data_IF_355007484882
#
_entry.id   IF_355007484882
#
_cell.length_a   1.000
_cell.length_b   1.000
_cell.length_c   1.000
_cell.angle_alpha   90.00
_cell.angle_beta   90.00
_cell.angle_gamma   90.00
#
_symmetry.space_group_name_H-M   'P 1'
#
loop_
_entity.id
_entity.type
_entity.pdbx_description
1 polymer ?
#
# COMPACT_ATOMS: atom_id res chain seq x y z
N UNK A 1 -7.76 7.76 10.53
CA UNK A 1 -8.25 7.03 8.92
C UNK A 1 -7.11 6.85 8.24
N UNK A 2 -6.44 5.56 8.39
CA UNK A 2 -5.51 4.94 6.98
C UNK A 2 -6.17 4.27 6.28
N UNK A 3 -6.17 4.77 5.11
CA UNK A 3 -6.37 4.52 3.60
C UNK A 3 -5.28 3.30 3.13
N UNK A 4 -5.62 2.20 1.97
CA UNK A 4 -5.20 1.12 1.48
C UNK A 4 -5.53 0.87 0.34
N UNK A 5 -4.18 0.90 -0.11
CA UNK A 5 -4.15 0.88 -1.85
C UNK A 5 -3.31 -0.07 -2.38
N UNK A 6 -3.92 -1.39 -2.44
CA UNK A 6 -3.55 -2.73 -3.08
C UNK A 6 -2.73 -2.84 -4.59
N UNK A 7 -3.66 -1.88 -5.37
CA UNK A 7 -3.43 -1.93 -6.59
C UNK A 7 -1.99 -1.32 -7.10
N UNK A 8 -1.65 -2.27 -8.33
CA UNK A 8 -0.61 -1.90 -9.14
C UNK A 8 -0.94 -2.09 -10.59
N UNK A 9 -0.50 -1.45 -11.65
CA UNK A 9 -0.51 -1.90 -12.87
C UNK A 9 0.40 -3.63 -12.84
N UNK A 10 1.40 -3.08 -12.36
CA UNK A 10 2.72 -4.22 -12.84
C UNK A 10 2.20 -5.26 -11.55
N UNK A 11 1.83 -6.33 -12.17
CA UNK A 11 1.71 -7.11 -10.52
C UNK A 11 2.71 -7.77 -9.69
N UNK A 12 4.35 -7.54 -10.62
CA UNK A 12 5.49 -7.55 -9.76
C UNK A 12 5.67 -6.51 -8.76
N UNK A 13 4.84 -5.52 -8.81
CA UNK A 13 5.14 -4.30 -7.41
C UNK A 13 4.08 -4.48 -6.27
N UNK A 14 2.92 -5.29 -6.49
CA UNK A 14 1.88 -5.77 -5.76
C UNK A 14 2.51 -6.32 -4.38
N UNK A 15 2.70 -5.42 -3.37
CA UNK A 15 2.72 -6.51 -1.67
C UNK A 15 1.82 -7.02 -1.68
N UNK A 16 1.94 -8.15 -1.00
CA UNK A 16 1.28 -9.43 -0.73
C UNK A 16 -0.48 -8.93 -0.02
N UNK A 17 -1.78 -9.35 -0.04
CA UNK A 17 -2.64 -9.29 0.37
C UNK A 17 -2.73 -9.69 1.86
N UNK A 18 -2.05 -10.43 2.20
CA UNK A 18 -1.80 -11.12 3.82
C UNK A 18 -1.37 -9.72 4.44
N UNK A 19 -0.12 -9.18 3.76
CA UNK A 19 0.76 -8.33 4.06
C UNK A 19 -0.29 -6.96 4.62
N UNK A 20 -0.97 -6.65 3.73
CA UNK A 20 -1.66 -5.49 3.77
C UNK A 20 -2.86 -5.34 4.66
N UNK A 21 -3.45 -7.14 4.32
CA UNK A 21 -4.54 -7.32 5.86
C UNK A 21 -3.91 -7.62 7.11
N UNK A 22 -2.54 -7.86 7.41
CA UNK A 22 -2.32 -7.54 8.44
C UNK A 22 -1.94 -6.24 9.20
N UNK A 23 -1.74 -5.44 8.32
CA UNK A 23 -1.51 -3.82 8.42
C UNK A 23 -2.82 -3.52 8.99
N UNK A 24 -3.89 -3.58 8.06
CA UNK A 24 -5.11 -3.50 8.64
C UNK A 24 -5.76 -3.73 9.89
N UNK A 25 -5.38 -4.62 10.20
CA UNK A 25 -6.10 -5.98 11.11
C UNK A 25 -5.16 -4.93 12.72
N UNK A 26 -3.74 -4.81 12.63
CA UNK A 26 -2.44 -4.85 13.59
C UNK A 26 -3.62 -2.64 13.89
N UNK A 27 -3.81 -1.94 13.10
CA UNK A 27 -4.20 -0.22 12.91
C UNK A 27 -5.73 -0.52 13.22
N UNK A 28 -6.91 -1.13 13.34
CA UNK A 28 -7.86 -1.47 13.86
C UNK A 28 -8.31 -2.31 15.00
N UNK A 29 -7.12 -2.91 15.51
CA UNK A 29 -6.66 -2.84 17.10
C UNK A 29 -6.71 -2.17 17.63
N UNK A 30 -5.61 -1.26 17.14
CA UNK A 30 -5.07 0.53 17.50
C UNK A 30 -6.31 1.58 17.40
N UNK A 31 -7.89 1.18 17.45
CA UNK A 31 -8.88 2.33 16.87
C UNK A 31 -8.96 2.71 15.94
N UNK A 32 -8.10 2.79 14.91
CA UNK A 32 -7.96 3.36 13.62
C UNK A 32 -9.28 2.46 13.01
N UNK A 33 -9.84 3.75 11.98
CA UNK A 33 -10.84 3.20 10.75
C UNK A 33 -9.77 3.05 9.49
N UNK A 34 -10.31 2.47 9.09
CA UNK A 34 -9.59 1.82 8.12
C UNK A 34 -9.86 1.47 6.76
N UNK A 35 -9.87 1.84 5.86
CA UNK A 35 -10.83 2.05 4.22
C UNK A 35 -9.78 1.41 3.22
N UNK A 36 -9.93 -0.08 2.78
CA UNK A 36 -9.07 -0.63 1.20
C UNK A 36 -10.49 0.35 0.08
N UNK A 37 -8.98 0.86 -0.84
CA UNK A 37 -10.00 1.57 -1.96
C UNK A 37 -9.20 0.87 -3.21
N UNK A 38 -9.26 1.33 -4.57
CA UNK A 38 -9.06 0.86 -5.85
C UNK A 38 -9.89 0.75 -6.78
N UNK A 39 -9.48 0.50 -7.69
CA UNK A 39 -10.49 0.50 -9.04
C UNK A 39 -11.31 -1.44 -9.18
N UNK A 40 -12.10 -1.40 -10.33
CA UNK A 40 -12.59 -2.83 -10.12
C UNK A 40 -11.84 -3.71 -10.44
N UNK A 41 -10.82 -3.59 -10.64
CA UNK A 41 -9.14 -4.56 -10.88
C UNK A 41 -8.74 -5.01 -9.64
N UNK A 42 -8.98 -3.90 -8.98
CA UNK A 42 -8.36 -4.19 -7.02
C UNK A 42 -9.79 -4.65 -6.16
N UNK A 43 -10.85 -4.58 -6.97
CA UNK A 43 -11.92 -4.96 -5.95
C UNK A 43 -11.74 -6.59 -5.35
N UNK A 44 -11.67 -7.59 -5.61
CA UNK A 44 -11.30 -8.32 -5.09
C UNK A 44 -9.81 -9.27 -4.52
N UNK A 45 -8.98 -7.97 -4.83
CA UNK A 45 -8.11 -8.30 -4.08
C UNK A 45 -8.30 -7.57 -2.39
N UNK A 46 -9.11 -5.88 -2.58
CA UNK A 46 -9.80 -5.03 -1.19
C UNK A 46 -10.64 -5.87 -0.56
N UNK A 47 -11.95 -6.84 -1.03
CA UNK A 47 -12.41 -7.70 -0.24
C UNK A 47 -11.52 -8.61 0.54
N UNK A 48 -10.70 -9.12 0.02
CA UNK A 48 -9.92 -10.31 0.58
C UNK A 48 -9.17 -9.73 2.04
N UNK A 49 -8.29 -8.72 1.52
CA UNK A 49 -7.83 -7.85 2.51
C UNK A 49 -8.71 -7.22 4.06
N UNK A 50 -10.00 -7.12 3.30
CA UNK A 50 -11.08 -6.95 4.54
C UNK A 50 -11.87 -8.24 5.22
N UNK A 51 -11.34 -9.01 4.67
CA UNK A 51 -11.86 -10.63 5.13
C UNK A 51 -10.99 -11.17 6.17
N UNK A 52 -9.27 -11.00 5.56
CA UNK A 52 -8.32 -11.45 6.19
C UNK A 52 -7.91 -10.11 7.41
N UNK A 53 -8.42 -8.94 7.07
CA UNK A 53 -7.93 -8.34 8.12
C UNK A 53 -8.73 -8.51 9.47
N UNK A 54 -10.22 -8.34 8.79
CA UNK A 54 -11.07 -8.98 10.86
C UNK A 54 -10.69 -9.99 11.57
N UNK A 55 -10.30 -11.29 11.03
CA UNK A 55 -9.47 -12.09 11.57
C UNK A 55 -8.98 -12.28 12.91
N UNK A 56 -9.80 -12.33 13.95
CA UNK A 56 -9.45 -12.28 15.16
C UNK A 56 -9.68 -11.04 15.79
N UNK A 57 -10.55 -9.95 15.05
CA UNK A 57 -11.11 -9.13 16.18
C UNK A 57 -12.13 -9.44 16.85
N UNK A 58 -12.54 -8.56 17.77
CA UNK A 58 -13.69 -8.19 18.15
C UNK A 58 -14.59 -7.36 17.10
N UNK A 59 -16.13 -8.15 17.61
CA UNK A 59 -17.10 -7.71 16.18
C UNK A 59 -16.73 -5.42 16.22
N UNK A 60 -16.61 -5.19 17.23
CA UNK A 60 -16.83 -3.48 16.74
C UNK A 60 -15.05 -3.04 16.55
N UNK A 61 -14.06 -3.84 16.48
CA UNK A 61 -12.68 -3.31 15.91
C UNK A 61 -12.94 -4.03 14.54
N UNK A 62 -13.72 -5.27 14.18
CA UNK A 62 -13.65 -5.84 12.85
C UNK A 62 -14.29 -4.93 12.02
N UNK A 63 -15.59 -4.20 12.53
CA UNK A 63 -16.45 -2.82 11.51
C UNK A 63 -15.67 -1.79 11.29
N UNK A 64 -14.33 -1.86 12.03
CA UNK A 64 -13.39 -0.15 11.40
C UNK A 64 -12.92 -0.76 9.94
N UNK A 65 -12.62 -1.83 9.50
CA UNK A 65 -12.03 -2.17 8.36
C UNK A 65 -12.77 -1.98 7.12
N UNK A 66 -13.13 -1.25 6.37
CA UNK A 66 -14.33 -1.40 5.21
C UNK A 66 -13.30 -1.25 3.80
N UNK A 67 -14.06 -1.72 2.62
CA UNK A 67 -13.61 -1.18 0.96
C UNK A 67 -14.51 -0.17 0.91
N UNK A 68 -14.45 0.46 -0.10
CA UNK A 68 -14.75 1.31 -1.32
C UNK A 68 -13.88 1.45 -2.18
N UNK A 69 -13.29 0.20 -2.70
CA UNK A 69 -13.34 -0.33 -4.37
C UNK A 69 -14.46 -0.02 -4.94
N UNK A 70 -13.64 -0.12 -6.36
CA UNK A 70 -14.93 0.38 -7.53
C UNK A 70 -15.90 0.99 -7.07
N UNK A 71 -16.32 2.09 -6.03
CA UNK A 71 -17.12 3.00 -5.04
C UNK A 71 -17.29 4.58 -5.56
N UNK A 72 -15.60 4.94 -5.66
CA UNK A 72 -15.11 6.24 -5.73
C UNK A 72 -14.60 6.97 -7.07
N UNK A 73 -15.20 7.98 -7.43
CA UNK A 73 -14.38 8.71 -8.90
C UNK A 73 -13.36 9.00 -8.44
N UNK A 74 -12.32 9.53 -9.77
CA UNK A 74 -11.16 10.56 -9.07
C UNK A 74 -10.81 11.05 -8.49
N UNK A 75 -12.41 12.23 -8.16
CA UNK A 75 -12.14 13.03 -7.35
C UNK A 75 -12.84 13.11 -5.79
N UNK A 76 -13.70 12.08 -5.96
CA UNK A 76 -14.49 11.72 -4.11
C UNK A 76 -12.64 10.97 -3.66
N UNK A 77 -11.64 10.29 -4.65
CA UNK A 77 -10.88 9.64 -4.20
C UNK A 77 -9.85 11.03 -3.33
N UNK A 78 -9.63 11.40 -4.24
CA UNK A 78 -8.62 12.76 -3.85
C UNK A 78 -9.29 13.55 -2.65
N UNK A 79 -10.78 13.39 -2.53
CA UNK A 79 -11.13 14.01 -1.20
C UNK A 79 -11.03 12.85 -0.63
N UNK A 80 -11.06 11.66 0.14
CA UNK A 80 -10.99 11.15 0.73
C UNK A 80 -8.99 10.85 1.33
N UNK A 81 -8.37 11.30 0.81
CA UNK A 81 -6.96 11.59 0.64
C UNK A 81 -6.62 12.79 1.49
N UNK A 82 -7.46 13.80 1.19
CA UNK A 82 -7.23 15.05 2.15
C UNK A 82 -7.49 14.77 3.84
N UNK A 83 -8.16 13.97 3.93
CA UNK A 83 -8.79 13.57 5.31
C UNK A 83 -7.93 12.52 5.86
N UNK A 84 -7.10 11.66 5.19
CA UNK A 84 -6.46 10.63 5.29
C UNK A 84 -5.12 11.18 6.62
N UNK A 85 -5.28 10.39 7.40
CA UNK A 85 -4.00 10.64 8.36
C UNK A 85 -2.54 9.75 7.62
N UNK A 86 -2.98 9.15 6.86
CA UNK A 86 -1.64 8.21 6.37
C UNK A 86 -2.47 7.07 5.20
N UNK A 87 -1.66 7.11 4.22
CA UNK A 87 -2.57 6.12 3.23
C UNK A 87 -0.96 5.25 2.80
N UNK A 88 -1.57 3.98 2.71
CA UNK A 88 -0.76 2.80 2.10
C UNK A 88 -0.90 2.31 1.21
N UNK A 89 0.25 2.35 0.04
CA UNK A 89 0.08 1.72 -0.90
C UNK A 89 0.90 1.26 -1.74
N UNK A 90 1.03 0.16 -2.87
CA UNK A 90 2.07 0.33 -3.50
C UNK A 90 2.68 1.73 -4.42
N UNK A 91 3.42 1.26 -5.05
CA UNK A 91 3.81 2.28 -6.35
C UNK A 91 2.85 2.87 -7.33
N UNK A 92 2.24 2.76 -7.20
CA UNK A 92 0.78 3.42 -8.13
C UNK A 92 0.38 4.74 -8.23
N UNK A 93 -0.72 4.78 -9.31
CA UNK A 93 -1.72 6.02 -9.28
C UNK A 93 -2.18 6.44 -7.86
N UNK A 94 -2.83 6.26 -7.25
CA UNK A 94 -3.89 6.59 -6.26
C UNK A 94 -2.50 7.25 -4.76
N UNK A 95 -1.20 6.22 -4.66
CA UNK A 95 -0.40 6.20 -3.90
C UNK A 95 0.07 7.85 -4.35
N UNK A 96 0.70 8.36 -5.59
CA UNK A 96 1.03 9.60 -6.11
C UNK A 96 0.04 10.63 -5.64
N UNK A 97 -1.11 10.42 -6.18
CA UNK A 97 -2.38 11.49 -5.92
C UNK A 97 -2.47 11.91 -4.37
N UNK A 98 -2.76 10.69 -3.44
CA UNK A 98 -2.93 11.10 -2.26
C UNK A 98 -1.37 11.96 -1.71
N UNK A 99 -0.23 11.60 -2.15
CA UNK A 99 0.67 12.60 -1.96
C UNK A 99 0.86 14.12 -2.38
N UNK A 100 0.05 13.94 -3.78
CA UNK A 100 -0.47 15.72 -4.72
C UNK A 100 -0.98 16.15 -3.87
N UNK A 101 -2.13 15.37 -3.29
CA UNK A 101 -3.01 16.20 -2.34
C UNK A 101 -2.75 16.73 -0.78
N UNK A 102 -1.25 16.16 -0.30
CA UNK A 102 -0.35 16.33 0.48
C UNK A 102 -0.77 15.41 1.67
N UNK A 103 -1.56 14.25 1.22
CA UNK A 103 -2.06 12.71 2.64
C UNK A 103 0.36 12.26 2.80
N UNK A 104 -0.37 11.94 4.12
CA UNK A 104 1.16 11.22 4.26
C UNK A 104 1.10 10.24 3.94
N UNK A 105 2.41 9.26 3.47
CA UNK A 105 2.23 8.02 2.51
C UNK A 105 3.03 7.24 3.27
N UNK A 106 3.29 5.93 2.92
CA UNK A 106 3.66 4.97 3.16
C UNK A 106 3.68 3.95 2.08
N UNK A 107 5.04 3.78 0.99
CA UNK A 107 4.65 3.41 -0.29
C UNK A 107 5.62 1.95 0.04
N UNK A 108 4.95 1.25 -0.47
CA UNK A 108 5.78 -0.17 -1.33
C UNK A 108 6.84 -0.47 -2.58
N UNK A 109 7.58 -0.31 -2.61
CA UNK A 109 8.34 -0.14 -4.42
C UNK A 109 8.95 -1.38 -4.65
N UNK A 110 9.27 -1.66 -5.34
CA UNK A 110 10.47 -2.49 -6.35
C UNK A 110 12.08 -1.13 -6.19
N UNK A 111 13.02 -1.68 -5.90
CA UNK A 111 13.84 -0.98 -5.91
C UNK A 111 14.29 -0.05 -7.44
N UNK A 112 14.53 -0.73 -8.18
CA UNK A 112 14.33 -0.10 -9.65
C UNK A 112 13.30 1.06 -9.89
N UNK A 113 12.28 1.21 -9.17
CA UNK A 113 11.21 2.16 -9.50
C UNK A 113 11.56 3.25 -8.11
N UNK A 114 11.83 3.18 -7.14
CA UNK A 114 12.19 4.36 -6.21
C UNK A 114 12.86 5.21 -6.60
N UNK A 115 14.12 5.24 -7.26
CA UNK A 115 14.96 6.10 -8.33
C UNK A 115 14.21 7.21 -8.87
N UNK A 116 12.49 6.83 -9.28
CA UNK A 116 11.67 7.27 -10.29
C UNK A 116 10.56 7.85 -9.86
N UNK A 117 10.00 7.60 -9.07
CA UNK A 117 8.83 7.52 -8.23
C UNK A 117 8.69 7.59 -6.84
N UNK A 118 9.72 7.43 -5.90
CA UNK A 118 9.56 7.82 -4.83
C UNK A 118 9.47 9.17 -3.97
N UNK A 119 8.55 9.82 -3.15
CA UNK A 119 9.10 10.86 -2.54
C UNK A 119 10.03 10.94 -1.99
N UNK A 120 10.36 12.47 -2.02
CA UNK A 120 11.86 12.78 -1.44
C UNK A 120 11.65 13.13 0.37
N UNK A 121 12.37 12.91 0.86
CA UNK A 121 12.36 13.06 2.00
C UNK A 121 11.41 12.33 2.92
N UNK A 122 11.84 11.99 4.31
CA UNK A 122 11.31 11.00 5.53
C UNK A 122 10.62 11.84 6.42
N UNK A 123 9.86 12.78 6.00
CA UNK A 123 8.57 13.41 7.15
C UNK A 123 7.80 12.91 6.94
N UNK A 124 6.90 13.26 6.13
CA UNK A 124 5.42 12.89 5.55
C UNK A 124 5.51 11.33 4.70
N UNK A 125 6.55 10.98 4.00
CA UNK A 125 6.04 9.92 3.28
C UNK A 125 7.39 8.92 3.92
N UNK A 126 7.15 7.98 3.83
CA UNK A 126 8.18 6.73 4.50
C UNK A 126 8.20 5.51 3.27
N UNK A 127 9.52 4.86 2.93
CA UNK A 127 9.61 3.99 1.50
C UNK A 127 10.09 2.76 2.52
N UNK A 128 9.36 2.01 1.98
CA UNK A 128 10.27 0.35 1.87
C UNK A 128 10.62 -0.24 0.46
N UNK A 129 11.27 -0.81 0.51
CA UNK A 129 11.95 -0.76 -0.68
C UNK A 129 12.08 -2.92 -0.51
N UNK A 130 11.40 -3.23 -1.69
CA UNK A 130 11.89 -4.72 -2.12
C UNK A 130 13.40 -4.87 -3.04
N UNK A 131 14.42 -5.24 -2.99
CA UNK A 131 15.28 -6.07 -3.65
C UNK A 131 15.56 -6.98 -4.41
N UNK A 132 14.66 -7.45 -5.27
CA UNK A 132 14.68 -8.74 -5.71
C UNK A 132 15.18 -8.45 -7.68
N UNK A 133 16.47 -8.63 -7.57
CA UNK A 133 17.12 -8.47 -8.98
C UNK A 133 16.87 -9.64 -9.85
N UNK A 134 16.40 -10.85 -9.14
CA UNK A 134 16.43 -11.70 -10.40
C UNK A 134 14.78 -12.50 -9.99
N UNK A 135 14.18 -12.92 -11.19
CA UNK A 135 12.91 -13.62 -11.12
C UNK A 135 12.94 -14.98 -10.06
N UNK A 136 12.02 -14.78 -8.94
CA UNK A 136 12.10 -15.80 -8.22
C UNK A 136 11.94 -17.21 -8.50
N UNK A 137 11.60 -17.43 -10.01
CA UNK A 137 11.25 -18.56 -10.14
C UNK A 137 11.66 -19.27 -11.49
N UNK A 138 12.44 -18.28 -12.27
CA UNK A 138 13.32 -18.45 -13.12
C UNK A 138 14.83 -18.10 -13.35
N UNK A 139 15.02 -17.40 -12.12
CA UNK A 139 16.44 -16.36 -12.21
C UNK A 139 16.60 -15.66 -13.03
N UNK A 140 16.30 -15.32 -13.58
CA UNK A 140 16.68 -14.63 -15.47
C UNK A 140 16.78 -12.66 -14.44
N UNK A 141 17.66 -12.12 -14.69
CA UNK A 141 17.74 -10.26 -14.10
C UNK A 141 16.77 -10.04 -14.56
N UNK A 142 16.12 -9.76 -13.48
CA UNK A 142 14.78 -8.35 -13.42
C UNK A 142 15.41 -6.93 -13.95
N UNK A 143 16.64 -6.73 -13.33
CA UNK A 143 17.16 -5.37 -13.47
C UNK A 143 17.35 -4.87 -14.89
N UNK A 144 17.24 -5.84 -15.84
CA UNK A 144 17.60 -5.28 -17.24
C UNK A 144 16.90 -5.47 -17.90
N UNK A 145 15.27 -5.78 -17.51
CA UNK A 145 14.12 -5.76 -18.06
C UNK A 145 13.91 -4.57 -19.50
N UNK A 146 13.68 -4.17 -20.07
CA UNK A 146 13.39 -3.44 -21.09
C UNK A 146 14.45 -2.85 -21.47
N UNK A 147 15.77 -3.24 -20.74
CA UNK A 147 17.07 -2.54 -21.17
C UNK A 147 17.53 -3.57 -22.38
N UNK A 148 18.15 -4.47 -21.77
CA UNK A 148 19.11 -5.44 -22.55
C UNK A 148 18.64 -7.00 -22.37
N UNK A 149 17.41 -7.04 -21.45
CA UNK A 149 16.95 -8.35 -21.51
C UNK A 149 15.19 -8.41 -22.05
N UNK A 150 14.95 -9.17 -22.13
CA UNK A 150 13.43 -9.96 -22.56
C UNK A 150 12.82 -9.69 -20.99
N UNK A 151 11.25 -9.40 -20.77
CA UNK A 151 10.62 -9.75 -19.52
C UNK A 151 10.17 -11.09 -20.00
N UNK A 152 10.91 -12.11 -19.06
CA UNK A 152 10.44 -13.57 -18.25
C UNK A 152 8.63 -13.28 -18.44
N UNK A 153 7.50 -14.53 -18.09
CA UNK A 153 6.30 -14.54 -18.16
C UNK A 153 5.81 -14.79 -16.86
N UNK A 154 6.60 -14.37 -15.46
CA UNK A 154 6.27 -14.58 -14.35
C UNK A 154 6.32 -13.62 -13.65
N UNK A 155 5.21 -13.11 -12.81
CA UNK A 155 4.54 -11.94 -12.27
C UNK A 155 4.84 -12.21 -10.68
N UNK A 156 5.84 -12.92 -10.08
CA UNK A 156 5.93 -13.00 -8.59
C UNK A 156 5.76 -11.88 -8.21
N UNK A 157 6.18 -11.78 -6.83
CA UNK A 157 5.60 -10.30 -6.27
C UNK A 157 7.07 -9.84 -5.87
N UNK A 158 7.90 -8.36 -6.41
CA UNK A 158 9.56 -8.55 -5.93
C UNK A 158 9.29 -7.24 -4.73
N UNK A 159 8.48 -7.14 -4.49
CA UNK A 159 8.26 -6.83 -3.03
C UNK A 159 7.65 -7.42 -1.94
N UNK A 160 7.59 -8.75 -1.83
CA UNK A 160 6.96 -9.94 -1.11
C UNK A 160 7.88 -9.98 0.42
N UNK A 161 8.99 -9.45 -0.20
CA UNK A 161 10.34 -9.45 1.04
C UNK A 161 9.89 -8.61 2.35
N UNK A 162 9.14 -7.37 1.96
CA UNK A 162 9.16 -5.84 2.72
C UNK A 162 8.18 -6.65 3.76
N UNK A 163 9.25 -6.59 4.80
CA UNK A 163 8.61 -7.09 6.36
C UNK A 163 7.35 -6.00 6.85
N UNK A 164 6.16 -6.66 7.15
CA UNK A 164 4.81 -6.10 7.73
C UNK A 164 4.92 -5.41 8.80
N UNK A 165 5.94 -5.78 10.16
CA UNK A 165 6.72 -5.05 10.54
C UNK A 165 6.93 -3.76 10.89
N UNK A 166 7.83 -3.03 9.72
CA UNK A 166 8.12 -2.30 9.19
C UNK A 166 7.51 -1.31 9.02
N UNK A 167 6.53 -1.82 7.86
CA UNK A 167 5.50 -1.03 7.32
C UNK A 167 4.36 -0.46 8.34
N UNK A 168 4.04 -1.83 9.39
CA UNK A 168 3.09 -0.84 10.36
C UNK A 168 3.47 -0.08 11.03
N UNK A 169 4.92 -0.02 11.72
CA UNK A 169 6.02 0.86 12.67
C UNK A 169 5.79 2.35 11.72
N UNK A 170 6.05 2.50 10.38
CA UNK A 170 5.75 3.92 9.78
C UNK A 170 4.64 4.38 9.65
N UNK A 171 3.57 3.24 9.19
CA UNK A 171 2.06 3.55 9.21
C UNK A 171 1.49 4.34 10.58
N UNK A 172 2.23 4.03 12.03
CA UNK A 172 1.84 4.23 13.17
C UNK A 172 2.07 5.62 13.60
N UNK A 173 3.79 5.58 13.32
CA UNK A 173 4.24 6.79 13.45
C UNK A 173 3.34 8.15 12.61
N UNK A 174 3.53 7.90 11.61
CA UNK A 174 2.88 9.00 10.58
C UNK A 174 1.35 9.04 11.15
N UNK A 175 0.71 8.09 11.42
CA UNK A 175 -0.66 8.30 11.75
C UNK A 175 -0.75 9.27 13.00
N UNK A 176 0.30 9.16 13.98
CA UNK A 176 -0.09 9.32 15.30
C UNK A 176 1.05 11.04 15.03
N UNK A 177 1.27 11.64 14.52
CA UNK A 177 2.39 13.00 13.75
C UNK A 177 0.76 13.68 13.41
N UNK A 178 -0.12 12.97 12.03
CA UNK A 178 -0.51 13.56 11.74
C UNK A 178 -1.67 14.08 12.98
N UNK A 179 -2.88 13.12 14.52
CA UNK A 179 -3.06 13.18 15.23
C UNK A 179 -2.96 15.13 15.99
N UNK A 180 -1.59 15.00 15.81
CA UNK A 180 -0.64 15.89 16.73
C UNK A 180 -0.89 17.13 16.31
N UNK A 181 -0.88 17.20 15.10
CA UNK A 181 -0.85 18.39 14.46
C UNK A 181 -2.89 19.08 14.31
N UNK A 182 -3.53 18.24 14.49
CA UNK A 182 -4.81 18.54 14.74
C UNK A 182 -5.89 19.23 16.07
N UNK A 183 -4.75 19.14 16.99
CA UNK A 183 -4.63 19.68 18.38
C UNK A 183 -4.20 20.64 18.77
#
# INVERSE_FOLDING_TARGET
LVVIHPGATDPRRRWPVESFAEVARRAAADEAQVVVVGDATDAADADRIVALGREGLPAEQAERITSLADSLTLGELAGLFTHADVVLGNDSGPRHLAQAVGARTVGVFWFGNVVNAAAFGRTRHRIHIGWTTRCPVCGVDVTQVGWTAERCAHDPSHVAEVRVDDVHADVEQLRRASLAERV
#
